data_IF_315637759589
#
_entry.id   IF_315637759589
#
_cell.length_a   1.000
_cell.length_b   1.000
_cell.length_c   1.000
_cell.angle_alpha   90.00
_cell.angle_beta   90.00
_cell.angle_gamma   90.00
#
_symmetry.space_group_name_H-M   'P 1'
#
loop_
_entity.id
_entity.type
_entity.pdbx_description
1 polymer ?
#
# COMPACT_ATOMS: atom_id res chain seq x y z
N UNK A 1 14.08 19.38 16.31
CA UNK A 1 12.79 19.17 15.05
C UNK A 1 13.73 18.99 13.99
N UNK A 2 14.83 20.27 13.16
CA UNK A 2 15.34 20.14 11.66
C UNK A 2 16.51 18.86 11.59
N UNK A 3 16.77 18.38 12.45
CA UNK A 3 17.39 17.28 12.42
C UNK A 3 16.94 15.63 11.95
N UNK A 4 15.82 15.50 12.71
CA UNK A 4 14.91 14.63 12.37
C UNK A 4 14.17 14.87 11.11
N UNK A 5 13.42 15.87 10.87
CA UNK A 5 13.81 15.83 9.46
C UNK A 5 14.17 16.28 8.26
N UNK A 6 15.50 15.88 8.65
CA UNK A 6 16.66 15.74 7.41
C UNK A 6 16.31 14.26 7.68
N UNK A 7 17.09 13.80 8.90
CA UNK A 7 16.92 12.20 8.76
C UNK A 7 15.87 11.36 8.12
N UNK A 8 14.63 12.07 8.09
CA UNK A 8 13.04 11.69 7.60
C UNK A 8 13.37 11.44 5.97
N UNK A 9 13.81 12.93 5.31
CA UNK A 9 13.98 13.10 4.28
C UNK A 9 14.94 12.38 3.85
N UNK A 10 15.76 11.85 4.42
CA UNK A 10 17.10 11.38 3.63
C UNK A 10 17.15 10.22 3.60
N UNK A 11 16.14 9.26 4.61
CA UNK A 11 15.48 7.43 4.89
C UNK A 11 14.62 7.43 3.17
N UNK A 12 13.60 8.52 3.21
CA UNK A 12 13.20 8.62 2.15
C UNK A 12 13.81 8.61 0.34
N UNK A 13 14.43 9.65 0.52
CA UNK A 13 14.98 9.85 -0.68
C UNK A 13 16.27 8.45 -0.86
N UNK A 14 16.65 7.87 0.15
CA UNK A 14 17.59 6.28 0.14
C UNK A 14 16.63 5.28 -0.46
N UNK A 15 15.60 5.54 0.49
CA UNK A 15 14.52 3.97 -0.60
C UNK A 15 13.59 4.34 -1.52
N UNK A 16 13.53 5.53 -2.09
CA UNK A 16 12.90 5.98 -3.82
C UNK A 16 14.06 5.14 -4.58
N UNK A 17 15.31 5.74 -4.33
CA UNK A 17 16.20 5.80 -5.23
C UNK A 17 16.68 4.13 -5.19
N UNK A 18 16.93 3.18 -3.87
CA UNK A 18 16.82 2.18 -4.19
C UNK A 18 15.47 0.96 -4.83
N UNK A 19 14.16 1.49 -4.22
CA UNK A 19 13.52 1.22 -5.37
C UNK A 19 13.37 1.58 -7.19
N UNK A 20 13.77 2.54 -7.51
CA UNK A 20 14.36 2.30 -8.91
C UNK A 20 15.35 1.55 -9.29
N UNK A 21 16.51 1.31 -8.21
CA UNK A 21 17.48 0.62 -9.14
C UNK A 21 17.12 -0.97 -9.32
N UNK A 22 16.19 -1.24 -7.91
CA UNK A 22 15.25 -2.20 -8.04
C UNK A 22 14.52 -2.80 -9.30
N UNK A 23 13.61 -2.14 -9.46
CA UNK A 23 12.69 -1.99 -10.54
C UNK A 23 14.08 -2.60 -11.53
N UNK A 24 14.86 -1.48 -12.22
CA UNK A 24 15.52 -0.80 -13.53
C UNK A 24 16.79 -2.75 -13.55
N UNK A 25 17.32 -2.94 -12.40
CA UNK A 25 18.23 -4.48 -12.38
C UNK A 25 17.60 -5.76 -11.88
N UNK A 26 16.59 -5.37 -10.78
CA UNK A 26 15.94 -6.80 -10.18
C UNK A 26 17.21 -6.66 -8.94
N UNK A 27 17.02 -7.41 -8.02
CA UNK A 27 17.41 -6.88 -6.42
C UNK A 27 18.94 -7.88 -6.71
N UNK A 28 19.15 -8.83 -7.31
CA UNK A 28 20.63 -9.33 -7.51
C UNK A 28 21.92 -8.69 -8.17
N UNK A 29 21.50 -7.84 -8.99
CA UNK A 29 22.35 -7.28 -9.50
C UNK A 29 22.32 -5.75 -8.91
N UNK A 30 21.34 -5.34 -8.86
CA UNK A 30 21.42 -4.23 -7.94
C UNK A 30 22.43 -3.91 -6.92
N UNK A 31 23.35 -2.66 -7.10
CA UNK A 31 24.32 -2.16 -5.99
C UNK A 31 23.90 -1.61 -5.30
N UNK A 32 24.55 -1.40 -4.06
CA UNK A 32 24.96 0.09 -3.38
C UNK A 32 25.43 1.31 -3.79
N UNK A 33 26.34 1.01 -4.72
CA UNK A 33 27.38 2.14 -5.31
C UNK A 33 26.25 2.97 -6.59
N UNK A 34 25.25 2.02 -7.16
CA UNK A 34 24.07 2.65 -8.24
C UNK A 34 23.13 3.13 -7.02
N UNK A 35 22.45 2.86 -5.80
CA UNK A 35 21.80 3.11 -5.06
C UNK A 35 22.15 4.81 -4.97
N UNK A 36 23.48 5.22 -4.07
CA UNK A 36 24.31 6.02 -3.64
C UNK A 36 24.47 7.21 -4.52
N UNK A 37 24.30 6.71 -5.44
CA UNK A 37 24.95 7.40 -6.91
C UNK A 37 23.49 8.18 -7.76
N UNK A 38 22.50 7.45 -7.30
CA UNK A 38 21.04 8.05 -7.60
C UNK A 38 20.24 8.56 -6.43
N UNK A 39 20.65 8.34 -5.54
CA UNK A 39 19.80 8.92 -4.00
C UNK A 39 20.21 10.41 -3.55
N UNK A 40 21.75 10.96 -4.42
CA UNK A 40 22.82 11.84 -4.06
C UNK A 40 23.14 12.34 -2.68
N UNK A 41 23.44 10.96 -2.18
CA UNK A 41 23.76 10.93 -0.57
C UNK A 41 24.97 9.96 -0.24
N UNK A 42 25.84 10.32 0.76
CA UNK A 42 26.82 9.70 0.99
C UNK A 42 27.20 8.53 1.66
N UNK A 43 28.19 7.59 1.42
CA UNK A 43 28.00 6.31 2.10
C UNK A 43 27.43 6.16 3.33
N UNK A 44 28.26 6.64 4.15
CA UNK A 44 27.85 7.01 5.58
C UNK A 44 25.82 7.58 6.11
N UNK A 45 25.57 8.44 5.11
CA UNK A 45 24.29 8.52 5.16
C UNK A 45 23.53 7.63 5.04
N UNK A 46 23.67 6.62 3.93
CA UNK A 46 23.18 5.70 3.88
C UNK A 46 23.22 4.67 4.88
N UNK A 47 24.29 4.15 5.29
CA UNK A 47 24.90 3.03 6.47
C UNK A 47 24.08 3.32 7.88
N UNK A 48 24.06 4.97 7.92
CA UNK A 48 23.24 5.40 9.12
C UNK A 48 21.79 4.90 9.40
N UNK A 49 21.38 4.33 8.11
CA UNK A 49 19.52 4.40 8.09
C UNK A 49 19.72 2.96 7.31
N UNK A 50 20.50 2.07 6.98
CA UNK A 50 20.52 0.52 6.24
C UNK A 50 21.69 0.11 6.34
N UNK A 51 21.93 -0.79 7.28
CA UNK A 51 23.03 -1.92 6.92
C UNK A 51 23.98 -2.68 6.09
N UNK A 52 23.03 -2.95 5.21
CA UNK A 52 23.10 -4.01 4.15
C UNK A 52 21.74 -3.48 3.13
N UNK A 53 22.06 -3.86 1.79
CA UNK A 53 21.33 -3.99 0.35
C UNK A 53 19.99 -4.85 1.16
N UNK A 54 19.95 -5.87 1.68
CA UNK A 54 18.88 -6.65 2.03
C UNK A 54 17.44 -5.60 3.03
N UNK A 55 18.68 -4.87 3.88
CA UNK A 55 17.66 -3.99 4.88
C UNK A 55 17.23 -2.79 3.99
N UNK A 56 17.65 -2.79 2.69
CA UNK A 56 17.11 -1.60 1.78
C UNK A 56 16.02 -2.05 1.25
N UNK A 57 15.74 -3.28 0.89
CA UNK A 57 15.11 -3.88 0.44
C UNK A 57 13.81 -4.27 1.09
N UNK A 58 14.03 -4.48 2.37
CA UNK A 58 12.80 -4.46 3.48
C UNK A 58 12.56 -3.25 3.72
N UNK A 59 13.19 -2.30 3.71
CA UNK A 59 12.88 -0.55 4.11
C UNK A 59 11.78 -0.37 2.64
N UNK A 60 12.20 -0.61 1.68
CA UNK A 60 11.41 -0.37 0.63
C UNK A 60 9.70 -1.20 0.41
N UNK A 61 9.74 -2.43 0.79
CA UNK A 61 8.38 -2.98 1.66
C UNK A 61 7.96 -2.65 2.51
N UNK A 62 8.58 -2.45 3.74
CA UNK A 62 7.29 -1.56 4.80
C UNK A 62 7.19 -0.52 4.42
N UNK A 63 7.31 0.38 3.59
CA UNK A 63 6.73 1.46 3.15
C UNK A 63 5.39 1.41 2.12
N UNK A 64 5.01 0.21 2.07
CA UNK A 64 3.62 -0.28 0.99
C UNK A 64 2.66 0.00 1.83
N UNK A 65 2.72 -0.22 3.20
CA UNK A 65 1.60 -0.08 4.40
C UNK A 65 1.53 1.01 4.74
N UNK A 66 1.09 2.51 4.26
CA UNK A 66 0.87 3.18 4.76
C UNK A 66 -0.58 3.43 5.72
N UNK A 67 -0.23 3.89 7.19
CA UNK A 67 -1.43 4.16 7.79
C UNK A 67 -2.11 5.84 7.59
N UNK A 68 -1.56 6.54 6.59
CA UNK A 68 -2.04 7.99 6.45
C UNK A 68 -3.04 8.13 6.13
N UNK A 69 -3.42 7.07 4.71
CA UNK A 69 -5.02 7.34 4.25
C UNK A 69 -6.20 6.82 4.93
N UNK A 70 -5.60 6.14 6.39
CA UNK A 70 -7.06 5.51 7.05
C UNK A 70 -7.59 6.52 7.76
N UNK A 71 -8.82 6.62 7.51
CA UNK A 71 -9.92 7.62 7.74
C UNK A 71 -10.90 6.61 8.49
N UNK A 72 -11.22 6.78 9.79
CA UNK A 72 -11.90 6.29 10.44
C UNK A 72 -13.86 6.14 9.88
N UNK A 73 -14.47 5.32 9.73
CA UNK A 73 -15.72 5.40 9.19
C UNK A 73 -17.07 4.70 9.95
N UNK A 74 -17.95 4.65 10.03
CA UNK A 74 -18.83 4.10 10.86
C UNK A 74 -18.86 2.47 10.31
N UNK A 75 -18.81 2.17 8.89
CA UNK A 75 -18.53 0.79 8.72
C UNK A 75 -17.00 0.33 8.55
N UNK A 76 -17.09 -0.86 9.30
CA UNK A 76 -15.57 -1.05 9.11
C UNK A 76 -15.02 -1.68 7.19
N UNK A 77 -16.00 -2.34 6.98
CA UNK A 77 -15.98 -2.42 5.36
C UNK A 77 -15.14 -1.60 5.00
N UNK A 78 -16.12 -0.10 5.18
CA UNK A 78 -15.70 0.76 4.23
C UNK A 78 -14.32 1.36 4.49
N UNK A 79 -13.89 1.12 5.52
CA UNK A 79 -12.10 1.23 5.64
C UNK A 79 -11.85 0.69 5.12
N UNK A 80 -11.98 -0.95 5.06
CA UNK A 80 -11.19 -1.70 3.94
C UNK A 80 -11.22 -1.46 2.50
N UNK A 81 -12.40 -0.89 1.83
CA UNK A 81 -12.99 -0.93 0.67
C UNK A 81 -12.02 0.53 0.41
N UNK A 82 -11.96 1.40 1.01
CA UNK A 82 -11.52 2.89 0.88
C UNK A 82 -9.70 2.34 1.35
N UNK A 83 -8.83 1.43 1.82
CA UNK A 83 -8.18 1.34 2.09
C UNK A 83 -7.42 0.88 0.55
N UNK A 84 -8.27 -0.67 -0.05
CA UNK A 84 -8.35 -1.30 -1.05
C UNK A 84 -7.89 0.48 -2.20
N UNK A 85 -8.50 1.23 -2.25
CA UNK A 85 -9.32 2.12 -3.54
C UNK A 85 -8.49 3.03 -3.48
N UNK A 86 -8.05 3.10 -2.38
CA UNK A 86 -6.84 4.47 -2.35
C UNK A 86 -5.28 3.56 -2.74
N UNK A 87 -5.24 2.55 -2.26
CA UNK A 87 -4.01 2.10 -2.76
C UNK A 87 -3.76 1.70 -4.71
N UNK A 88 -5.21 1.32 -4.78
CA UNK A 88 -5.10 1.85 -6.44
C UNK A 88 -5.02 2.79 -7.02
N UNK A 89 -5.74 3.87 -6.75
CA UNK A 89 -4.94 5.22 -6.97
C UNK A 89 -3.59 5.63 -6.69
N UNK A 90 -2.85 5.23 -5.47
CA UNK A 90 -1.44 5.25 -5.63
C UNK A 90 -0.56 4.46 -5.90
N UNK A 91 -1.02 3.10 -6.28
CA UNK A 91 0.02 2.26 -6.83
C UNK A 91 0.73 3.20 -8.68
N UNK A 92 0.05 3.90 -9.47
CA UNK A 92 0.57 4.44 -10.49
C UNK A 92 1.45 5.56 -10.24
N UNK A 93 1.32 6.11 -9.14
CA UNK A 93 1.47 7.22 -9.28
C UNK A 93 2.72 7.80 -8.17
N UNK A 94 2.88 6.68 -7.36
CA UNK A 94 3.52 6.57 -6.04
C UNK A 94 4.59 5.17 -6.21
N UNK A 95 5.86 5.82 -6.87
CA UNK A 95 7.30 4.84 -7.56
C UNK A 95 7.90 3.69 -6.22
N UNK A 96 7.66 4.48 -5.50
CA UNK A 96 8.00 3.49 -4.46
C UNK A 96 7.13 2.47 -4.10
N UNK A 97 5.78 2.59 -3.60
CA UNK A 97 5.20 2.06 -3.44
C UNK A 97 5.09 0.71 -4.32
N UNK A 98 5.29 0.86 -5.43
CA UNK A 98 5.02 0.10 -7.42
C UNK A 98 6.45 -0.40 -6.64
N UNK A 99 7.51 -0.51 -6.97
CA UNK A 99 8.84 -1.26 -6.34
C UNK A 99 8.55 -2.09 -4.96
N UNK A 100 7.92 -1.86 -4.16
CA UNK A 100 7.50 -2.47 -3.12
C UNK A 100 7.00 -4.06 -3.85
N UNK A 101 5.56 -3.53 -4.58
CA UNK A 101 4.75 -4.78 -4.68
C UNK A 101 5.55 -5.81 -5.50
N UNK A 102 6.30 -5.05 -6.37
CA UNK A 102 7.02 -5.90 -8.15
C UNK A 102 8.38 -6.63 -6.82
N UNK A 103 8.98 -6.07 -5.92
CA UNK A 103 9.83 -6.54 -5.33
C UNK A 103 9.33 -7.52 -4.08
N UNK A 104 7.69 -7.79 -3.81
CA UNK A 104 6.97 -8.84 -3.04
C UNK A 104 6.23 -9.29 -3.47
N UNK A 105 6.23 -9.42 -5.18
CA UNK A 105 6.57 -10.73 -5.95
C UNK A 105 8.06 -11.58 -7.05
N UNK A 106 8.75 -11.10 -6.41
CA UNK A 106 10.06 -11.36 -6.25
C UNK A 106 10.20 -12.37 -5.68
N UNK A 107 9.91 -14.41 -5.67
CA UNK A 107 10.10 -15.03 -5.66
C UNK A 107 11.45 -15.62 -5.33
N UNK A 108 12.23 -15.06 -6.02
CA UNK A 108 13.79 -15.48 -6.04
C UNK A 108 14.53 -15.03 -4.81
N UNK A 109 13.98 -13.63 -4.77
CA UNK A 109 14.25 -12.77 -3.74
C UNK A 109 13.68 -12.93 -2.11
N UNK A 110 12.46 -13.07 -1.97
CA UNK A 110 11.89 -14.02 -1.01
C UNK A 110 12.78 -14.37 0.24
N UNK A 111 13.51 -15.24 0.03
CA UNK A 111 14.33 -15.87 1.13
C UNK A 111 15.48 -14.89 1.15
N UNK A 112 15.56 -13.90 0.99
CA UNK A 112 16.63 -13.13 1.30
C UNK A 112 16.12 -11.48 2.15
N UNK A 113 14.62 -10.91 1.84
CA UNK A 113 14.29 -9.70 1.82
C UNK A 113 12.68 -10.08 2.51
N UNK A 114 12.04 -11.00 2.95
CA UNK A 114 11.00 -11.71 2.71
C UNK A 114 9.86 -10.82 1.12
N UNK A 115 8.84 -11.05 1.99
CA UNK A 115 7.18 -10.32 1.07
C UNK A 115 6.93 -9.34 2.10
N UNK A 116 5.89 -8.60 1.45
CA UNK A 116 4.90 -7.83 2.31
C UNK A 116 3.47 -8.38 2.09
N UNK A 117 3.40 -9.69 1.56
CA UNK A 117 2.01 -10.49 1.37
C UNK A 117 1.33 -10.79 2.42
N UNK A 118 2.58 -11.30 3.71
CA UNK A 118 1.90 -11.57 5.24
C UNK A 118 1.54 -10.44 6.08
N UNK A 119 2.10 -8.97 6.04
CA UNK A 119 1.67 -7.95 6.48
C UNK A 119 0.23 -7.06 5.51
N UNK A 120 -0.07 -7.55 4.64
CA UNK A 120 -0.90 -6.99 3.82
C UNK A 120 -2.38 -8.07 4.16
N UNK A 121 -1.92 -9.06 4.00
CA UNK A 121 -3.29 -10.36 4.67
C UNK A 121 -3.53 -9.96 6.35
N UNK A 122 -2.53 -9.92 7.09
CA UNK A 122 -2.99 -9.45 8.38
C UNK A 122 -3.13 -8.27 8.58
N UNK A 123 -3.34 -7.06 7.92
CA UNK A 123 -4.25 -6.18 7.77
C UNK A 123 -5.60 -6.08 7.04
N UNK A 124 -6.08 -6.97 6.27
CA UNK A 124 -7.16 -7.44 6.11
C UNK A 124 -8.15 -7.79 6.46
N UNK A 125 -7.14 -9.05 6.91
CA UNK A 125 -7.88 -10.02 8.07
C UNK A 125 -8.89 -9.36 9.07
N UNK A 126 -7.40 -8.18 9.88
CA UNK A 126 -7.57 -7.58 10.87
C UNK A 126 -9.55 -6.48 11.29
N UNK A 127 -8.91 -5.85 9.96
CA UNK A 127 -10.50 -5.10 9.21
C UNK A 127 -11.87 -5.82 9.19
N UNK A 128 -11.75 -7.30 8.31
CA UNK A 128 -12.61 -8.15 8.77
C UNK A 128 -12.89 -8.60 9.84
N UNK A 129 -12.05 -8.94 10.20
CA UNK A 129 -12.13 -9.23 12.27
C UNK A 129 -13.22 -8.39 12.74
N UNK A 130 -12.20 -7.22 12.96
CA UNK A 130 -13.46 -5.65 13.56
C UNK A 130 -14.97 -5.66 12.94
N UNK A 131 -14.31 -6.29 11.19
CA UNK A 131 -16.31 -6.02 10.67
C UNK A 131 -17.15 -7.00 11.01
N UNK A 132 -16.76 -7.86 11.33
CA UNK A 132 -17.61 -9.11 11.94
C UNK A 132 -18.01 -9.17 13.61
N UNK A 133 -17.19 -8.93 14.18
CA UNK A 133 -17.44 -8.32 15.37
C UNK A 133 -18.80 -6.90 15.45
N UNK A 134 -18.60 -6.25 14.60
CA UNK A 134 -19.64 -5.25 14.45
C UNK A 134 -20.83 -5.57 13.24
N UNK A 135 -21.18 -6.70 13.76
CA UNK A 135 -22.33 -7.87 12.20
C UNK A 135 -22.55 -7.38 11.15
N UNK A 136 -21.19 -6.72 10.18
CA UNK A 136 -21.51 -6.34 9.24
C UNK A 136 -21.06 -7.43 8.13
N UNK A 137 -20.46 -8.46 8.52
CA UNK A 137 -19.84 -9.49 7.83
C UNK A 137 -20.81 -10.95 8.00
N UNK A 138 -21.18 -11.75 7.15
CA UNK A 138 -21.80 -12.94 6.98
C UNK A 138 -21.60 -14.25 7.93
N UNK A 139 -21.79 -14.62 8.75
CA UNK A 139 -21.39 -15.79 9.76
C UNK A 139 -20.44 -17.00 9.43
N UNK A 140 -20.61 -17.26 7.94
CA UNK A 140 -19.63 -17.98 7.52
C UNK A 140 -18.22 -18.17 7.50
N UNK A 141 -17.89 -16.86 6.98
CA UNK A 141 -16.65 -16.13 6.56
C UNK A 141 -15.91 -16.21 7.74
N UNK A 142 -14.94 -16.68 7.17
CA UNK A 142 -13.58 -16.68 7.54
C UNK A 142 -12.64 -15.48 7.48
N UNK A 143 -12.07 -14.30 8.43
CA UNK A 143 -11.55 -13.18 7.76
C UNK A 143 -10.20 -13.41 6.97
N UNK A 144 -9.29 -14.48 7.94
CA UNK A 144 -7.88 -14.90 7.56
C UNK A 144 -8.10 -15.59 6.06
N UNK A 145 -9.24 -16.00 5.67
CA UNK A 145 -9.26 -17.02 4.24
C UNK A 145 -9.79 -15.89 3.25
N UNK A 146 -10.44 -14.69 3.57
CA UNK A 146 -11.24 -13.93 2.68
C UNK A 146 -10.09 -13.06 2.54
N UNK A 147 -9.03 -12.85 3.22
CA UNK A 147 -7.80 -11.49 3.17
C UNK A 147 -7.29 -12.33 2.23
N UNK A 148 -6.75 -13.53 2.38
CA UNK A 148 -5.64 -14.15 1.23
C UNK A 148 -6.46 -13.99 -0.14
N UNK A 149 -7.60 -14.62 -0.55
CA UNK A 149 -8.85 -14.75 -1.45
C UNK A 149 -8.21 -13.34 -2.26
N UNK A 150 -8.70 -12.38 -1.35
CA UNK A 150 -8.96 -10.29 -1.52
C UNK A 150 -7.41 -10.36 -1.95
N UNK A 151 -5.84 -10.64 -1.26
CA UNK A 151 -4.96 -9.99 -2.05
C UNK A 151 -4.50 -10.95 -3.02
N UNK A 152 -4.91 -12.38 -3.38
CA UNK A 152 -4.27 -13.09 -4.81
C UNK A 152 -5.09 -12.56 -5.67
N UNK A 153 -6.67 -11.96 -5.56
CA UNK A 153 -7.59 -11.46 -6.54
C UNK A 153 -7.24 -9.65 -7.06
N UNK A 154 -6.52 -8.79 -5.93
CA UNK A 154 -6.26 -7.93 -6.07
C UNK A 154 -4.54 -8.00 -6.99
N UNK A 155 -4.14 -8.92 -6.08
CA UNK A 155 -2.46 -9.01 -7.17
C UNK A 155 -2.85 -8.88 -8.50
N UNK A 156 -4.15 -10.09 -8.86
CA UNK A 156 -4.17 -10.66 -10.17
C UNK A 156 -4.33 -9.41 -11.17
N UNK A 157 -5.69 -8.58 -10.71
CA UNK A 157 -6.34 -7.19 -11.12
C UNK A 157 -5.26 -6.17 -11.56
N UNK A 158 -4.03 -5.56 -10.58
CA UNK A 158 -3.10 -5.17 -10.62
C UNK A 158 -2.41 -5.34 -11.62
N UNK A 159 -1.85 -6.19 -11.40
CA UNK A 159 -0.60 -7.45 -13.04
C UNK A 159 -1.75 -7.23 -14.31
N UNK A 160 -2.75 -7.77 -14.42
CA UNK A 160 -3.74 -7.28 -15.79
C UNK A 160 -3.56 -6.04 -15.86
N UNK A 161 -3.74 -5.24 -15.07
CA UNK A 161 -4.41 -3.27 -15.55
C UNK A 161 -3.00 -3.01 -15.72
N UNK A 162 -1.45 -3.79 -15.69
CA UNK A 162 -0.29 -3.02 -15.83
C UNK A 162 -0.48 -3.56 -17.37
N UNK A 163 -0.36 -5.26 -17.74
CA UNK A 163 -0.39 -5.80 -18.85
C UNK A 163 -0.88 -5.09 -20.02
N UNK A 164 -2.29 -4.69 -19.67
CA UNK A 164 -3.18 -4.35 -20.59
C UNK A 164 -3.25 -3.06 -21.22
N UNK A 165 -3.30 -2.17 -19.96
CA UNK A 165 -3.59 -0.66 -19.87
C UNK A 165 -2.61 0.23 -18.74
N UNK A 166 -1.61 0.01 -18.42
CA UNK A 166 -0.48 0.49 -18.15
C UNK A 166 -1.14 1.11 -16.67
N UNK A 167 -1.73 0.18 -15.85
CA UNK A 167 -3.14 0.67 -15.07
C UNK A 167 -3.78 1.95 -15.17
N UNK A 168 -4.40 2.63 -16.70
CA UNK A 168 -5.31 3.26 -16.73
C UNK A 168 -6.86 3.14 -16.09
N UNK A 169 -6.80 1.64 -16.31
CA UNK A 169 -8.23 0.98 -16.12
C UNK A 169 -7.87 0.74 -14.55
N UNK A 170 -6.57 0.82 -13.51
CA UNK A 170 -6.71 -0.09 -12.32
C UNK A 170 -8.31 0.36 -11.27
N UNK A 171 -8.47 1.77 -11.60
CA UNK A 171 -9.56 2.07 -10.50
C UNK A 171 -10.78 1.52 -10.99
N UNK A 172 -11.02 1.07 -11.97
CA UNK A 172 -12.19 0.71 -12.84
C UNK A 172 -12.55 -0.59 -12.32
N UNK A 173 -11.01 -1.34 -12.28
CA UNK A 173 -10.82 -3.01 -12.20
C UNK A 173 -11.43 -3.10 -11.14
N UNK A 174 -10.44 -2.21 -9.92
CA UNK A 174 -10.41 -2.47 -8.55
C UNK A 174 -11.78 -2.38 -7.91
N UNK A 175 -12.70 -1.67 -8.03
CA UNK A 175 -13.97 -1.45 -8.16
C UNK A 175 -14.87 -2.54 -8.53
N UNK A 176 -14.71 -3.18 -9.98
CA UNK A 176 -15.43 -4.20 -9.80
C UNK A 176 -14.73 -5.50 -8.99
N UNK A 177 -13.87 -5.65 -8.48
CA UNK A 177 -13.15 -6.26 -7.71
C UNK A 177 -14.14 -6.08 -6.35
N UNK A 178 -14.13 -5.14 -5.98
CA UNK A 178 -15.27 -5.12 -4.81
C UNK A 178 -16.66 -5.79 -4.91
N UNK A 179 -17.11 -4.99 -6.06
CA UNK A 179 -18.42 -5.52 -6.30
C UNK A 179 -19.16 -6.91 -6.38
N UNK A 180 -17.89 -7.74 -7.29
CA UNK A 180 -17.81 -9.11 -6.80
C UNK A 180 -17.96 -10.06 -5.61
N UNK A 181 -16.78 -8.98 -4.74
CA UNK A 181 -16.85 -9.87 -3.56
C UNK A 181 -17.15 -9.10 -2.26
N UNK A 182 -17.93 -7.94 -2.10
CA UNK A 182 -18.85 -7.85 -1.44
C UNK A 182 -19.80 -8.54 -1.09
N UNK A 183 -20.86 -9.10 -2.07
CA UNK A 183 -21.97 -9.38 -2.03
C UNK A 183 -21.79 -11.32 -1.25
N UNK A 184 -20.50 -11.42 -1.37
CA UNK A 184 -20.69 -12.90 -0.72
C UNK A 184 -19.69 -12.51 0.78
N UNK A 185 -19.16 -11.42 1.47
CA UNK A 185 -18.86 -10.87 2.29
C UNK A 185 -19.69 -10.22 3.83
N UNK A 186 -20.50 -9.70 2.95
CA UNK A 186 -21.54 -8.53 3.50
C UNK A 186 -22.62 -8.34 3.97
N UNK A 187 -23.05 -8.34 5.53
CA UNK A 187 -24.38 -8.91 5.34
C UNK A 187 -25.57 -7.97 4.68
N UNK A 188 -26.33 -7.94 4.11
CA UNK A 188 -27.48 -7.50 3.04
C UNK A 188 -27.64 -6.19 3.24
N UNK A 189 -27.40 -6.02 4.93
CA UNK A 189 -28.47 -4.75 5.68
C UNK A 189 -27.01 -2.91 5.55
N UNK A 190 -25.87 -4.02 5.06
CA UNK A 190 -24.66 -3.04 4.99
C UNK A 190 -23.86 -3.01 3.32
N UNK A 191 -24.84 -3.67 2.62
CA UNK A 191 -24.18 -4.15 1.28
C UNK A 191 -24.34 -2.78 0.58
N UNK A 192 -25.50 -2.05 0.27
CA UNK A 192 -26.17 -1.07 -0.34
C UNK A 192 -25.26 0.45 0.33
N UNK A 193 -24.93 0.66 1.42
CA UNK A 193 -24.28 1.48 2.36
C UNK A 193 -22.72 1.78 1.64
N UNK A 194 -22.13 0.92 1.17
CA UNK A 194 -21.25 0.43 0.24
C UNK A 194 -20.56 1.18 -0.63
N UNK A 195 -19.55 2.14 -0.40
CA UNK A 195 -19.02 3.56 -1.04
C UNK A 195 -17.92 2.47 -1.95
N UNK A 196 -18.13 1.51 -3.53
CA UNK A 196 -17.16 1.18 -4.23
C UNK A 196 -16.51 1.83 -5.66
N UNK A 197 -17.29 3.11 -5.87
CA UNK A 197 -17.39 3.75 -7.06
C UNK A 197 -15.67 4.05 -7.74
N UNK A 198 -15.22 3.94 -8.73
CA UNK A 198 -13.92 4.11 -9.30
C UNK A 198 -12.91 5.10 -8.64
N UNK A 199 -13.99 6.55 -8.54
CA UNK A 199 -12.82 7.46 -8.28
C UNK A 199 -12.97 7.51 -6.54
N UNK A 200 -13.45 6.44 -5.90
CA UNK A 200 -13.52 6.60 -4.34
C UNK A 200 -12.16 6.54 -3.54
N UNK A 201 -10.71 6.45 -4.33
CA UNK A 201 -9.53 5.96 -3.46
C UNK A 201 -8.95 7.94 -3.86
N UNK A 202 -9.16 8.32 -4.65
CA UNK A 202 -8.94 9.85 -5.18
C UNK A 202 -9.85 10.92 -4.02
N UNK A 203 -11.10 10.60 -3.70
CA UNK A 203 -11.60 11.56 -2.71
C UNK A 203 -11.20 11.20 -1.33
N UNK A 204 -11.00 9.81 -0.94
CA UNK A 204 -10.79 9.95 0.34
C UNK A 204 -8.94 10.09 0.36
N UNK A 205 -8.20 10.12 -0.51
CA UNK A 205 -6.64 10.94 -0.61
C UNK A 205 -7.16 12.75 -0.36
N UNK A 206 -8.15 13.15 -0.99
CA UNK A 206 -8.40 14.77 -1.02
C UNK A 206 -8.95 14.92 0.24
N UNK A 207 -9.74 14.12 0.89
CA UNK A 207 -10.48 14.27 2.13
C UNK A 207 -8.97 14.49 3.15
N UNK A 208 -8.23 13.28 3.29
CA UNK A 208 -7.16 13.09 4.12
C UNK A 208 -5.89 14.96 3.98
N UNK A 209 -5.99 15.07 2.72
CA UNK A 209 -5.14 16.31 2.42
C UNK A 209 -5.55 17.32 2.76
N UNK A 210 -6.94 17.80 2.77
CA UNK A 210 -7.90 18.67 3.51
C UNK A 210 -7.63 18.94 4.90
N UNK A 211 -8.13 17.97 5.77
CA UNK A 211 -7.83 17.58 7.18
C UNK A 211 -6.43 18.32 7.19
N UNK A 212 -5.16 17.72 6.97
CA UNK A 212 -3.82 18.18 7.24
C UNK A 212 -3.52 19.55 7.04
N UNK A 213 -4.53 20.07 5.82
CA UNK A 213 -4.37 21.78 5.81
C UNK A 213 -5.15 23.04 6.98
N UNK A 214 -6.17 22.11 7.33
CA UNK A 214 -6.64 22.48 8.10
C UNK A 214 -6.23 22.62 9.51
N UNK A 215 -5.97 21.25 10.37
CA UNK A 215 -4.99 21.03 11.41
C UNK A 215 -3.50 21.88 11.14
N UNK A 216 -3.25 22.49 10.12
CA UNK A 216 -1.77 23.28 9.92
C UNK A 216 -2.32 25.10 10.21
N UNK A 217 -3.31 25.10 10.06
CA UNK A 217 -4.06 26.45 9.65
C UNK A 217 -4.10 26.81 11.03
N UNK A 218 -5.02 26.02 11.99
CA UNK A 218 -5.46 26.07 13.70
C UNK A 218 -4.35 26.17 13.78
N UNK A 219 -3.41 25.43 13.82
CA UNK A 219 -2.11 25.61 15.18
C UNK A 219 -0.79 26.99 14.63
N UNK A 220 -1.61 27.78 13.49
CA UNK A 220 -1.46 29.45 13.44
C UNK A 220 -1.84 30.32 13.97
N UNK A 221 -2.78 30.11 14.31
CA UNK A 221 -3.49 31.55 15.02
C UNK A 221 -3.63 31.05 16.70
#
# INVERSE_FOLDING_TARGET
MAQQERAVRTRRAVLEAAAAVFAERGYAAATIAEILNRAGVTKGALYFHFDSKAALARGVLQEQISTEYHVPRELKLQEWVDAGMTLADRLPREPLLLAGVRLSADLRGRSVFGSAWPAWAEFTAARLTEAKARGEVLPHVVPEESAQVFLGAWTGVQLVSQALADWADLDERMAALFDHLLPAITVPSVLDRLDTAPDRGARVIAEVRGRSRTALAGARA
#
